data_IF_767199727690
#
_entry.id   IF_767199727690
#
_cell.length_a   1.000
_cell.length_b   1.000
_cell.length_c   1.000
_cell.angle_alpha   90.00
_cell.angle_beta   90.00
_cell.angle_gamma   90.00
#
_symmetry.space_group_name_H-M   'P 1'
#
loop_
_entity.id
_entity.type
_entity.pdbx_description
1 polymer ?
#
# COMPACT_ATOMS: atom_id res chain seq x y z
N UNK A 1 54.82 -4.06 61.43
CA UNK A 1 53.81 -3.34 61.49
C UNK A 1 52.99 -3.18 60.21
N UNK A 2 52.29 -3.86 59.46
CA UNK A 2 51.68 -4.34 58.10
C UNK A 2 50.40 -3.69 58.06
N UNK A 3 50.34 -2.98 57.13
CA UNK A 3 49.04 -2.50 56.48
C UNK A 3 48.52 -2.89 55.55
N UNK A 4 47.48 -3.64 55.43
CA UNK A 4 46.83 -4.30 54.54
C UNK A 4 45.74 -3.07 53.83
N UNK A 5 46.47 -2.91 52.39
CA UNK A 5 45.27 -2.52 51.45
C UNK A 5 44.14 -3.33 51.15
N UNK A 6 42.81 -3.64 52.03
CA UNK A 6 41.38 -3.73 50.97
C UNK A 6 41.04 -2.94 49.55
N UNK A 7 41.93 -3.20 48.44
CA UNK A 7 41.00 -2.91 47.07
C UNK A 7 39.51 -3.00 47.09
N UNK A 8 38.76 -2.22 47.21
CA UNK A 8 37.55 -2.37 47.35
C UNK A 8 37.46 -1.68 45.25
N UNK A 9 36.60 -3.02 44.57
CA UNK A 9 36.49 -3.28 43.19
C UNK A 9 35.00 -3.20 43.35
N UNK A 10 34.68 -1.81 42.64
CA UNK A 10 33.18 -1.39 42.45
C UNK A 10 32.95 -2.24 40.99
N UNK A 11 31.40 -2.96 40.76
CA UNK A 11 31.19 -3.30 39.61
C UNK A 11 30.68 -2.56 38.91
N UNK A 12 31.17 -2.35 37.53
CA UNK A 12 30.91 -1.48 36.47
C UNK A 12 29.62 -2.43 36.17
N UNK A 13 28.37 -1.46 36.23
CA UNK A 13 26.89 -2.09 35.35
C UNK A 13 27.22 -1.57 33.61
N UNK A 14 27.80 -2.71 33.56
CA UNK A 14 27.47 -2.37 31.85
C UNK A 14 25.66 -2.86 31.36
N UNK A 15 25.10 -1.45 31.52
CA UNK A 15 23.99 -1.50 30.74
C UNK A 15 24.14 -1.66 29.74
N UNK A 16 23.46 -3.04 29.09
CA UNK A 16 23.32 -3.74 27.50
C UNK A 16 21.91 -2.60 27.12
N UNK A 17 22.66 -1.93 26.04
CA UNK A 17 21.57 -1.45 25.22
C UNK A 17 20.81 -3.26 24.00
N UNK A 18 19.85 -3.30 24.81
CA UNK A 18 19.08 -4.15 23.82
C UNK A 18 18.43 -3.74 22.47
N UNK A 19 19.11 -4.05 21.45
CA UNK A 19 18.60 -3.36 20.39
C UNK A 19 17.61 -4.16 20.58
N UNK A 20 16.02 -3.71 20.43
CA UNK A 20 15.01 -4.50 19.78
C UNK A 20 15.08 -4.86 18.40
N UNK A 21 15.51 -5.26 17.49
CA UNK A 21 15.49 -5.38 15.91
C UNK A 21 14.15 -6.82 16.09
N UNK A 22 13.31 -5.73 15.00
CA UNK A 22 11.97 -6.36 14.85
C UNK A 22 11.57 -7.30 13.96
N UNK A 23 11.08 -8.34 15.07
CA UNK A 23 11.44 -9.85 14.45
C UNK A 23 10.33 -9.77 13.20
N UNK A 24 10.12 -11.23 12.43
CA UNK A 24 9.27 -11.10 11.24
C UNK A 24 8.35 -11.29 11.33
N UNK A 25 7.55 -11.14 12.95
CA UNK A 25 5.96 -11.00 13.33
C UNK A 25 5.22 -9.07 13.18
N UNK A 26 6.30 -8.79 12.80
CA UNK A 26 5.62 -7.21 12.92
C UNK A 26 5.67 -7.08 11.21
N UNK A 27 6.45 -7.46 9.97
CA UNK A 27 6.49 -7.34 9.00
C UNK A 27 5.11 -8.05 8.62
N UNK A 28 4.75 -9.36 8.68
CA UNK A 28 3.43 -10.28 8.58
C UNK A 28 2.36 -9.27 8.93
N UNK A 29 2.80 -8.28 9.93
CA UNK A 29 1.05 -8.30 10.48
C UNK A 29 1.14 -6.69 9.50
N UNK A 30 2.30 -6.04 9.37
CA UNK A 30 2.18 -4.91 8.41
C UNK A 30 1.70 -5.57 6.50
N UNK A 31 1.94 -6.56 6.13
CA UNK A 31 1.76 -7.14 5.29
C UNK A 31 0.10 -7.18 5.08
N UNK A 32 -0.31 -7.97 6.21
CA UNK A 32 -1.89 -7.98 6.26
C UNK A 32 -2.74 -6.93 6.25
N UNK A 33 -2.10 -5.59 6.97
CA UNK A 33 -2.78 -4.25 6.45
C UNK A 33 -2.53 -3.91 5.47
N UNK A 34 -1.34 -4.39 4.41
CA UNK A 34 -1.51 -3.70 3.12
C UNK A 34 -2.31 -4.46 2.75
N UNK A 35 -2.58 -5.56 2.58
CA UNK A 35 -3.34 -6.41 1.75
C UNK A 35 -4.90 -5.96 2.05
N UNK A 36 -5.11 -5.53 3.18
CA UNK A 36 -6.56 -5.52 3.72
C UNK A 36 -7.18 -3.92 2.68
N UNK A 37 -5.70 -3.22 2.93
CA UNK A 37 -6.03 -1.79 2.29
C UNK A 37 -5.99 -1.95 0.71
N UNK A 38 -5.14 -2.95 -0.08
CA UNK A 38 -5.30 -3.23 -1.51
C UNK A 38 -6.81 -4.15 -1.86
N UNK A 39 -6.90 -4.60 -1.37
CA UNK A 39 -8.72 -5.24 -1.21
C UNK A 39 -9.85 -4.07 -1.08
N UNK A 40 -9.68 -2.92 0.02
CA UNK A 40 -10.72 -2.30 0.23
C UNK A 40 -10.77 -1.43 -1.15
N UNK A 41 -9.52 -0.67 -2.24
CA UNK A 41 -9.26 -0.57 -2.52
C UNK A 41 -9.62 -0.11 -4.37
N UNK A 42 -9.51 -2.07 -4.51
CA UNK A 42 -9.91 -3.44 -5.40
C UNK A 42 -11.59 -2.47 -5.43
N UNK A 43 -12.27 -2.52 -4.24
CA UNK A 43 -13.74 -2.77 -4.13
C UNK A 43 -14.67 -1.26 -3.60
N UNK A 44 -13.85 -0.16 -3.80
CA UNK A 44 -13.98 0.75 -3.69
C UNK A 44 -13.78 0.94 -5.17
N UNK A 45 -12.93 0.79 -6.11
CA UNK A 45 -13.05 0.69 -7.76
C UNK A 45 -13.62 0.17 -8.34
N UNK A 46 -14.43 -0.85 -7.74
CA UNK A 46 -15.49 -1.53 -8.32
C UNK A 46 -16.44 -0.88 -8.17
N UNK A 47 -17.06 -0.37 -7.05
CA UNK A 47 -18.39 0.10 -6.95
C UNK A 47 -18.11 1.34 -7.18
N UNK A 48 -16.88 2.21 -8.41
CA UNK A 48 -16.92 3.41 -8.78
C UNK A 48 -17.04 4.38 -7.25
N UNK A 49 -16.76 4.33 -6.20
CA UNK A 49 -17.13 4.96 -5.02
C UNK A 49 -15.64 5.72 -4.67
N UNK A 50 -15.60 7.48 -5.77
CA UNK A 50 -15.25 8.20 -5.55
C UNK A 50 -14.43 8.49 -3.49
N UNK A 51 -15.47 8.43 -2.71
CA UNK A 51 -15.04 8.34 -1.14
C UNK A 51 -14.23 7.19 -0.49
N UNK A 52 -14.82 6.34 -0.87
CA UNK A 52 -14.40 5.08 -0.51
C UNK A 52 -12.46 5.05 -0.90
N UNK A 53 -12.04 5.48 -2.10
CA UNK A 53 -11.17 5.83 -2.88
C UNK A 53 -10.10 6.89 -1.99
N UNK A 54 -11.02 7.94 -2.05
CA UNK A 54 -10.52 9.17 -0.92
C UNK A 54 -9.38 8.94 0.43
N UNK A 55 -10.60 8.20 1.28
CA UNK A 55 -10.13 7.46 2.18
C UNK A 55 -8.40 6.53 1.98
N UNK A 56 -8.67 6.09 0.87
CA UNK A 56 -6.75 4.81 0.57
C UNK A 56 -5.81 5.90 -0.10
N UNK A 57 -6.03 6.80 -0.34
CA UNK A 57 -4.91 7.73 -1.48
C UNK A 57 -4.15 8.43 -0.44
N UNK A 58 -2.89 8.31 -0.35
CA UNK A 58 -2.42 9.68 -0.08
C UNK A 58 -2.41 10.65 -1.02
N UNK A 59 -2.46 11.77 0.03
CA UNK A 59 -2.49 13.44 -0.94
C UNK A 59 -1.89 13.64 -1.99
N UNK A 60 -0.05 13.51 -1.86
CA UNK A 60 0.43 13.34 -2.48
C UNK A 60 0.60 12.04 -3.57
N UNK A 61 -0.92 11.63 -3.98
CA UNK A 61 -0.66 10.55 -5.42
C UNK A 61 -0.26 10.91 -6.72
N UNK A 62 0.17 9.71 -7.02
CA UNK A 62 0.78 9.82 -8.57
C UNK A 62 -0.13 8.42 -8.70
N UNK A 63 -1.33 8.51 -10.08
CA UNK A 63 -1.65 7.46 -10.75
C UNK A 63 -1.97 7.64 -11.65
N UNK A 64 -0.51 6.61 -12.03
CA UNK A 64 -0.08 6.64 -13.95
C UNK A 64 -1.04 5.47 -13.82
N UNK A 65 -1.78 5.80 -15.71
CA UNK A 65 -2.68 4.86 -15.97
C UNK A 65 -2.48 4.44 -17.61
N UNK A 66 -2.42 2.81 -17.74
CA UNK A 66 -1.74 2.65 -19.39
C UNK A 66 -1.64 3.36 -20.23
N UNK A 67 -2.53 3.98 -20.46
CA UNK A 67 -2.62 4.78 -21.79
C UNK A 67 -1.00 6.41 -21.59
N UNK A 68 -0.46 6.12 -20.15
CA UNK A 68 0.41 7.10 -19.82
C UNK A 68 0.02 8.55 -19.07
N UNK A 69 -1.54 8.64 -19.28
CA UNK A 69 -2.09 9.79 -18.51
C UNK A 69 -1.76 9.71 -16.77
N UNK A 70 -1.04 10.49 -15.79
CA UNK A 70 -0.89 10.37 -14.68
C UNK A 70 -2.24 11.64 -13.75
N UNK A 71 -3.04 10.93 -13.13
CA UNK A 71 -3.61 11.81 -12.17
C UNK A 71 -3.07 11.91 -10.71
N UNK A 72 -3.06 13.14 -10.28
CA UNK A 72 -3.62 13.45 -8.94
C UNK A 72 -4.52 12.73 -8.17
N UNK A 73 -4.73 12.39 -6.90
CA UNK A 73 -6.03 12.30 -6.08
C UNK A 73 -6.89 12.79 -6.16
N UNK A 74 -6.68 14.12 -6.70
CA UNK A 74 -7.92 15.14 -7.29
C UNK A 74 -8.34 14.77 -7.98
N UNK A 75 -7.95 14.56 -9.26
CA UNK A 75 -7.79 14.27 -10.91
C UNK A 75 -8.72 13.05 -10.90
N UNK A 76 -7.87 11.76 -9.77
CA UNK A 76 -8.89 10.62 -10.17
C UNK A 76 -9.53 10.63 -9.53
N UNK A 77 -10.39 11.25 -8.12
CA UNK A 77 -11.23 11.18 -8.15
C UNK A 77 -12.86 11.55 -8.19
N UNK A 78 -12.29 12.91 -9.48
CA UNK A 78 -13.39 13.66 -10.21
C UNK A 78 -13.32 13.00 -11.37
N UNK A 79 -12.56 11.86 -11.82
CA UNK A 79 -12.56 11.15 -12.64
C UNK A 79 -13.59 9.49 -12.38
N UNK A 80 -13.63 9.54 -11.56
CA UNK A 80 -14.48 8.24 -10.45
C UNK A 80 -15.68 8.92 -10.74
N UNK A 81 -15.86 9.84 -10.03
CA UNK A 81 -17.04 10.57 -9.76
C UNK A 81 -18.29 10.71 -11.32
N UNK A 82 -17.33 11.07 -12.63
CA UNK A 82 -17.72 11.37 -14.02
C UNK A 82 -17.78 10.05 -14.63
N UNK A 83 -17.43 9.08 -14.17
CA UNK A 83 -17.69 8.11 -14.99
C UNK A 83 -18.99 7.53 -15.95
N UNK A 84 -18.95 7.44 -16.82
CA UNK A 84 -19.38 6.92 -17.80
C UNK A 84 -19.60 5.22 -17.94
N UNK A 85 -19.19 4.69 -17.31
CA UNK A 85 -18.81 3.02 -17.25
C UNK A 85 -19.44 2.60 -15.94
N UNK A 86 -19.54 1.63 -15.52
CA UNK A 86 -19.24 0.61 -14.19
C UNK A 86 -19.02 -0.53 -14.51
N UNK A 87 -18.17 -0.97 -13.44
CA UNK A 87 -17.46 -2.59 -13.77
C UNK A 87 -18.38 -4.37 -13.58
N UNK A 88 -18.20 -4.39 -14.52
CA UNK A 88 -19.38 -5.74 -14.26
C UNK A 88 -18.31 -6.71 -14.10
N UNK A 89 -17.16 -6.84 -13.84
CA UNK A 89 -15.86 -7.84 -12.78
C UNK A 89 -15.03 -6.52 -12.70
N UNK A 90 -14.02 -6.84 -11.57
CA UNK A 90 -12.80 -6.51 -11.62
C UNK A 90 -12.62 -7.12 -10.73
N UNK A 91 -11.35 -8.10 -10.97
CA UNK A 91 -10.58 -9.05 -9.86
C UNK A 91 -8.91 -8.03 -9.79
N UNK A 92 -8.15 -8.26 -8.65
CA UNK A 92 -6.72 -8.63 -8.84
C UNK A 92 -6.15 -9.83 -8.86
N UNK A 93 -5.89 -10.32 -9.46
CA UNK A 93 -5.42 -11.69 -9.49
C UNK A 93 -3.96 -11.71 -9.03
N UNK A 94 -3.37 -12.66 -8.49
CA UNK A 94 -1.99 -13.28 -8.10
C UNK A 94 -1.10 -11.76 -7.27
N UNK A 95 -1.97 -11.35 -6.22
CA UNK A 95 -1.46 -10.61 -5.44
C UNK A 95 -0.15 -10.64 -4.35
N UNK A 96 1.09 -9.64 -4.84
CA UNK A 96 2.51 -10.00 -4.13
C UNK A 96 2.29 -8.79 -3.53
N UNK A 97 2.79 -8.33 -2.19
CA UNK A 97 3.19 -7.62 -1.20
C UNK A 97 4.23 -7.64 -0.63
N UNK A 98 5.02 -6.67 -0.49
CA UNK A 98 6.62 -6.60 0.19
C UNK A 98 6.81 -5.53 0.71
N UNK A 99 6.69 -5.59 1.85
CA UNK A 99 6.92 -4.15 2.94
C UNK A 99 8.26 -4.18 3.24
N UNK A 100 8.76 -2.62 3.40
CA UNK A 100 10.16 -2.63 3.46
C UNK A 100 10.03 -1.31 4.45
N UNK A 101 10.45 -1.11 5.34
CA UNK A 101 10.00 0.19 6.60
C UNK A 101 8.48 0.48 6.13
N UNK A 102 8.56 1.67 6.12
CA UNK A 102 7.10 2.50 5.90
C UNK A 102 6.74 2.23 4.37
N UNK A 103 7.20 1.27 3.86
CA UNK A 103 6.96 1.58 1.76
C UNK A 103 6.52 0.00 1.82
N UNK A 104 5.44 0.00 1.05
CA UNK A 104 4.99 -1.52 0.31
C UNK A 104 4.99 -1.28 -1.06
N UNK A 105 5.65 -2.52 -1.59
CA UNK A 105 5.50 -2.93 -2.56
C UNK A 105 4.56 -3.55 -3.21
N UNK A 106 3.45 -3.28 -4.30
CA UNK A 106 2.15 -4.36 -4.37
C UNK A 106 1.97 -4.50 -5.85
N UNK A 107 1.83 -5.72 -6.49
CA UNK A 107 2.05 -6.01 -7.87
C UNK A 107 1.08 -7.03 -7.98
N UNK A 108 0.24 -7.48 -9.17
CA UNK A 108 -1.01 -7.66 -9.58
C UNK A 108 -1.02 -7.40 -10.89
N UNK A 109 -1.98 -8.71 -11.38
CA UNK A 109 -2.76 -8.55 -12.36
C UNK A 109 -3.78 -8.49 -12.65
N UNK A 110 -4.62 -6.97 -13.18
CA UNK A 110 -5.57 -6.36 -13.30
C UNK A 110 -6.50 -7.21 -13.82
N UNK A 111 -7.66 -8.22 -13.85
CA UNK A 111 -8.98 -8.19 -14.75
C UNK A 111 -10.02 -8.14 -14.73
N UNK A 112 -10.58 -6.93 -15.36
CA UNK A 112 -12.10 -6.75 -15.44
C UNK A 112 -12.63 -6.42 -17.23
N UNK A 113 -13.75 -6.03 -17.04
CA UNK A 113 -15.08 -5.71 -17.89
C UNK A 113 -15.53 -4.10 -17.61
N UNK A 114 -15.16 -3.00 -17.85
CA UNK A 114 -16.57 -1.97 -17.65
C UNK A 114 -17.41 -2.16 -19.42
N UNK A 115 -18.51 -1.91 -18.22
CA UNK A 115 -19.88 -1.47 -19.43
C UNK A 115 -19.93 -0.02 -19.72
N UNK A 116 -20.02 0.56 -20.86
CA UNK A 116 -19.95 2.11 -20.87
C UNK A 116 -21.85 1.97 -21.00
N UNK A 117 -22.21 3.36 -20.75
CA UNK A 117 -23.68 3.90 -20.70
C UNK A 117 -24.27 3.52 -22.03
N UNK A 118 -23.62 3.30 -23.31
CA UNK A 118 -24.07 3.18 -24.33
C UNK A 118 -24.32 1.23 -24.49
N UNK A 119 -23.54 0.71 -23.19
CA UNK A 119 -24.35 -0.37 -23.45
C UNK A 119 -22.39 -1.65 -24.17
N UNK A 120 -21.69 -0.27 -24.64
CA UNK A 120 -20.60 -1.07 -24.99
C UNK A 120 -19.32 -1.40 -23.49
N UNK A 121 -18.78 -2.80 -23.51
CA UNK A 121 -18.11 -3.50 -23.08
C UNK A 121 -16.58 -3.47 -23.30
N UNK A 122 -15.40 -3.15 -22.54
CA UNK A 122 -14.52 -3.57 -22.36
C UNK A 122 -13.77 -4.08 -21.59
N UNK A 123 -13.00 -4.82 -22.32
CA UNK A 123 -12.00 -5.72 -21.69
C UNK A 123 -11.07 -5.36 -20.60
N UNK A 124 -10.03 -5.16 -19.52
CA UNK A 124 -9.09 -4.71 -19.35
C UNK A 124 -8.31 -5.64 -18.80
N UNK A 125 -6.95 -5.99 -19.42
CA UNK A 125 -6.22 -6.82 -18.96
C UNK A 125 -4.77 -6.19 -18.19
N UNK A 126 -4.01 -5.46 -17.25
CA UNK A 126 -3.21 -5.03 -16.94
C UNK A 126 -2.25 -5.46 -16.38
N UNK A 127 -0.91 -5.29 -15.83
CA UNK A 127 0.24 -5.47 -15.18
C UNK A 127 -0.06 -4.14 -14.29
N UNK A 128 -0.18 -4.40 -12.74
CA UNK A 128 -0.07 -3.29 -11.93
C UNK A 128 1.22 -3.10 -11.18
N UNK A 129 1.49 -1.91 -10.42
CA UNK A 129 2.21 -1.70 -9.64
C UNK A 129 2.00 -0.39 -9.05
N UNK A 130 1.67 -0.95 -7.66
CA UNK A 130 1.42 0.14 -6.54
C UNK A 130 2.28 0.13 -5.55
N UNK A 131 2.77 1.50 -5.36
CA UNK A 131 3.30 1.73 -3.75
C UNK A 131 2.54 2.22 -2.90
N UNK A 132 2.92 1.61 -1.92
CA UNK A 132 1.87 2.03 -0.71
C UNK A 132 2.30 2.73 0.62
N UNK A 133 2.40 3.96 1.78
CA UNK A 133 2.78 4.46 2.54
C UNK A 133 2.24 4.05 3.79
N UNK A 134 3.12 3.71 4.76
CA UNK A 134 2.40 3.96 6.17
C UNK A 134 2.49 5.64 6.99
N UNK A 135 1.18 5.45 6.91
CA UNK A 135 0.94 7.09 7.88
C UNK A 135 0.12 6.46 8.78
N UNK A 136 0.38 7.13 10.37
CA UNK A 136 0.43 6.59 11.42
C UNK A 136 -0.03 5.44 11.44
N UNK A 137 -1.18 4.50 11.87
CA UNK A 137 -1.23 3.20 11.83
C UNK A 137 -2.43 2.88 10.49
N UNK A 138 -2.45 3.59 8.88
CA UNK A 138 -2.75 3.43 7.94
C UNK A 138 -1.81 3.16 6.73
N UNK A 139 -2.08 2.43 5.54
CA UNK A 139 -1.65 1.93 4.67
C UNK A 139 -2.10 3.36 3.48
N UNK A 140 -1.66 4.04 2.77
CA UNK A 140 -2.73 4.66 2.08
C UNK A 140 -1.64 4.46 0.20
N UNK A 141 -1.91 4.64 -0.45
CA UNK A 141 -1.77 4.49 -1.96
C UNK A 141 -1.06 6.03 -2.28
N UNK A 142 0.48 5.77 -2.60
CA UNK A 142 1.41 6.72 -2.69
C UNK A 142 1.44 6.73 -4.12
N UNK A 143 1.71 6.28 -4.71
CA UNK A 143 1.93 5.42 -6.46
C UNK A 143 1.21 4.50 -7.08
N UNK A 144 1.00 4.54 -7.94
CA UNK A 144 0.77 3.46 -8.85
C UNK A 144 1.13 3.62 -10.53
N UNK A 145 1.38 2.53 -11.25
CA UNK A 145 1.62 2.13 -12.58
C UNK A 145 0.58 1.17 -13.22
N UNK A 146 0.51 1.51 -14.13
CA UNK A 146 -0.47 0.17 -15.31
C UNK A 146 0.48 -0.10 -17.01
N UNK A 147 0.38 -1.16 -16.66
CA UNK A 147 1.01 -1.38 -18.01
C UNK A 147 0.14 -2.28 -18.47
N UNK A 148 -0.23 -2.34 -19.76
CA UNK A 148 -1.47 -3.54 -21.33
C UNK A 148 -0.51 -4.73 -21.00
N UNK A 149 -1.37 -5.44 -20.86
CA UNK A 149 -0.62 -7.06 -21.12
C UNK A 149 -1.67 -7.57 -22.65
#
# INVERSE_FOLDING_TARGET
>A
MNIDRRQFALPALALGLVSIIPGPAFAGADEDAVAKSVEAFRVAQAAGSAEGLASLCADDLSYSHSNAKVDTKAALLDGVAKANYKWTSLEYKDPTIRVVGPAAIVRFTFVGEQEFNDGKKTPQNLHILMNWQKQGSDWKLLSRSATKL
#
